data_IF_733632728047
#
_entry.id   IF_733632728047
#
_cell.length_a   1.000
_cell.length_b   1.000
_cell.length_c   1.000
_cell.angle_alpha   90.00
_cell.angle_beta   90.00
_cell.angle_gamma   90.00
#
_symmetry.space_group_name_H-M   'P 1'
#
loop_
_entity.id
_entity.type
_entity.pdbx_description
1 polymer ?
#
# COMPACT_ATOMS: atom_id res chain seq x y z
N UNK A 1 4.43 15.77 -13.29
CA UNK A 1 3.20 16.01 -12.85
C UNK A 1 3.02 16.91 -13.55
N UNK A 2 1.58 16.54 -14.57
CA UNK A 2 1.14 17.26 -15.42
C UNK A 2 1.03 18.95 -15.39
N UNK A 3 0.86 19.48 -16.06
CA UNK A 3 0.10 21.12 -16.17
C UNK A 3 -1.12 21.05 -15.27
N UNK A 4 -1.65 22.13 -14.08
CA UNK A 4 -2.72 22.02 -14.29
C UNK A 4 -3.62 22.83 -15.50
N UNK A 5 -3.34 23.37 -16.49
CA UNK A 5 -3.85 23.20 -17.63
C UNK A 5 -4.39 22.10 -18.48
N UNK A 6 -3.40 21.08 -18.42
CA UNK A 6 -3.39 19.93 -18.80
C UNK A 6 -4.52 19.08 -18.28
N UNK A 7 -4.81 19.05 -17.01
CA UNK A 7 -5.80 18.79 -16.04
C UNK A 7 -7.43 19.28 -16.49
N UNK A 8 -7.22 20.69 -17.18
CA UNK A 8 -8.49 21.59 -16.90
C UNK A 8 -8.68 21.47 -18.31
N UNK A 9 -7.96 21.68 -19.02
CA UNK A 9 -8.46 22.04 -20.47
C UNK A 9 -8.14 20.68 -21.41
N UNK A 10 -7.18 19.69 -21.05
CA UNK A 10 -7.40 18.48 -22.03
C UNK A 10 -7.97 17.49 -22.65
N UNK A 11 -9.28 17.89 -21.75
CA UNK A 11 -9.98 16.20 -22.04
C UNK A 11 -11.15 17.93 -23.38
N UNK A 12 -11.51 18.64 -23.02
CA UNK A 12 -12.09 19.60 -23.89
C UNK A 12 -11.56 19.64 -25.13
N UNK A 13 -9.83 19.95 -25.23
CA UNK A 13 -8.95 20.31 -26.34
C UNK A 13 -8.84 18.87 -26.99
N UNK A 14 -9.15 17.48 -26.59
CA UNK A 14 -8.57 16.48 -27.58
C UNK A 14 -10.32 16.32 -28.23
N UNK A 15 -11.16 16.20 -26.94
CA UNK A 15 -12.64 16.36 -28.16
C UNK A 15 -12.49 17.31 -29.01
N UNK A 16 -12.26 18.48 -28.87
CA UNK A 16 -12.46 19.50 -30.23
C UNK A 16 -11.56 19.14 -31.33
N UNK A 17 -10.27 18.48 -31.06
CA UNK A 17 -9.15 17.84 -31.86
C UNK A 17 -9.74 16.41 -32.88
N UNK A 18 -11.06 15.86 -32.33
CA UNK A 18 -11.17 14.99 -32.68
C UNK A 18 -10.44 13.82 -31.95
N UNK A 19 -9.84 13.70 -31.42
CA UNK A 19 -8.53 12.55 -30.97
C UNK A 19 -9.30 11.20 -30.35
N UNK A 20 -8.73 10.07 -30.86
CA UNK A 20 -9.40 9.07 -31.28
C UNK A 20 -8.98 8.12 -29.26
N UNK A 21 -7.53 8.58 -29.53
CA UNK A 21 -6.66 7.56 -28.91
C UNK A 21 -5.75 8.76 -27.41
N UNK A 22 -6.39 8.17 -26.54
CA UNK A 22 -5.15 8.78 -25.52
C UNK A 22 -4.60 8.03 -24.15
N UNK A 23 -3.10 8.16 -24.44
CA UNK A 23 -2.29 7.77 -22.97
C UNK A 23 -1.94 8.79 -22.11
N UNK A 24 -1.70 8.38 -20.84
CA UNK A 24 -1.74 8.70 -20.17
C UNK A 24 -1.10 8.24 -19.25
N UNK A 25 0.29 8.64 -18.11
CA UNK A 25 0.63 7.84 -17.24
C UNK A 25 0.00 7.05 -16.29
N UNK A 26 -0.98 7.54 -15.28
CA UNK A 26 -1.79 7.40 -14.59
C UNK A 26 -2.50 6.05 -14.76
N UNK A 27 -2.69 5.74 -16.54
CA UNK A 27 -3.33 4.37 -16.80
C UNK A 27 -2.41 3.36 -16.62
N UNK A 28 -1.03 3.83 -16.78
CA UNK A 28 -0.20 2.54 -16.25
C UNK A 28 0.11 2.80 -15.07
N UNK A 29 0.31 3.64 -13.95
CA UNK A 29 0.74 3.53 -12.89
C UNK A 29 -0.44 3.31 -11.86
N UNK A 30 -1.79 3.39 -12.23
CA UNK A 30 -2.96 3.42 -11.03
C UNK A 30 -4.11 2.43 -11.24
N UNK A 31 -3.67 1.33 -12.80
CA UNK A 31 -4.63 0.97 -13.04
C UNK A 31 -5.30 -0.46 -12.07
N UNK A 32 -4.15 -1.02 -11.86
CA UNK A 32 -4.32 -2.21 -10.60
C UNK A 32 -4.88 -1.37 -9.20
N UNK A 33 -4.13 -0.21 -8.79
CA UNK A 33 -4.74 0.28 -7.90
C UNK A 33 -6.36 0.38 -7.57
N UNK A 34 -6.58 1.09 -8.81
CA UNK A 34 -8.01 1.39 -8.89
C UNK A 34 -9.03 0.92 -9.70
N UNK A 35 -8.56 -1.18 -10.26
CA UNK A 35 -9.41 -2.24 -10.50
C UNK A 35 -9.25 -2.91 -9.49
N UNK A 36 -8.91 -2.89 -8.32
CA UNK A 36 -8.92 -3.41 -6.73
C UNK A 36 -9.58 -2.99 -5.99
N UNK A 37 -9.64 -1.59 -5.94
CA UNK A 37 -10.39 -0.32 -5.47
C UNK A 37 -12.12 -0.51 -5.40
N UNK A 38 -12.25 -0.64 -6.68
CA UNK A 38 -13.39 -0.67 -7.71
C UNK A 38 -13.98 -2.07 -7.14
N UNK A 39 -13.02 -3.11 -7.38
CA UNK A 39 -14.16 -4.00 -6.68
C UNK A 39 -14.14 -4.60 -5.56
N UNK A 40 -13.00 -4.74 -4.29
CA UNK A 40 -13.48 -4.42 -2.86
C UNK A 40 -14.03 -3.24 -2.52
N UNK A 41 -14.01 -2.14 -2.64
CA UNK A 41 -14.40 -1.03 -1.58
C UNK A 41 -15.72 -0.10 -2.62
N UNK A 42 -15.89 -0.77 -4.34
CA UNK A 42 -16.68 -0.05 -5.10
C UNK A 42 -16.75 1.79 -5.25
N UNK A 43 -15.25 2.01 -4.76
CA UNK A 43 -15.02 3.50 -4.92
C UNK A 43 -13.60 3.57 -4.79
N UNK A 44 -12.53 4.71 -4.52
CA UNK A 44 -11.53 5.05 -4.45
C UNK A 44 -10.59 5.14 -3.10
N UNK A 45 -10.04 4.23 -2.28
CA UNK A 45 -9.91 4.62 -0.50
C UNK A 45 -8.37 5.54 -0.91
N UNK A 46 -8.71 6.33 0.39
CA UNK A 46 -7.62 6.86 1.13
C UNK A 46 -7.57 6.70 2.46
N UNK A 47 -5.53 6.01 2.92
CA UNK A 47 -5.69 5.90 4.39
C UNK A 47 -5.83 7.29 5.13
N UNK A 48 -6.34 7.25 6.43
CA UNK A 48 -6.93 7.86 7.42
C UNK A 48 -5.22 7.82 8.05
N UNK A 49 -4.08 8.63 7.85
CA UNK A 49 -2.63 8.89 8.46
C UNK A 49 -3.41 9.66 9.77
N UNK A 50 -4.15 10.58 10.17
CA UNK A 50 -4.00 11.62 10.83
C UNK A 50 -4.81 10.61 12.59
N UNK A 51 -5.04 9.53 12.16
CA UNK A 51 -5.81 8.41 13.16
C UNK A 51 -5.50 7.20 13.54
N UNK A 52 -4.64 6.96 12.43
CA UNK A 52 -4.31 5.55 12.46
C UNK A 52 -3.73 5.13 13.19
N UNK A 53 -3.16 4.23 14.44
CA UNK A 53 -2.21 3.33 14.97
C UNK A 53 -1.05 3.05 14.26
N UNK A 54 -1.65 2.06 13.57
CA UNK A 54 -0.61 1.76 12.55
C UNK A 54 -0.78 2.12 10.90
N UNK A 55 0.39 3.02 10.32
CA UNK A 55 0.67 3.41 9.36
C UNK A 55 1.32 2.52 8.32
N UNK A 56 1.50 2.37 7.48
CA UNK A 56 1.86 1.31 6.50
C UNK A 56 1.93 1.82 5.09
N UNK A 57 3.19 2.25 4.68
CA UNK A 57 3.62 2.52 3.01
C UNK A 57 4.37 1.53 2.60
N UNK A 58 3.68 1.11 1.46
CA UNK A 58 4.66 0.24 -0.04
C UNK A 58 5.16 0.48 -0.72
N UNK A 59 6.11 0.89 -1.28
CA UNK A 59 6.87 1.52 -2.48
C UNK A 59 6.68 3.15 -2.65
N UNK A 60 6.30 3.99 -1.15
CA UNK A 60 5.65 5.03 -1.19
C UNK A 60 7.08 5.75 -0.40
N UNK A 61 7.35 6.31 -1.02
CA UNK A 61 7.80 7.95 -0.09
C UNK A 61 6.77 9.35 0.26
N UNK A 62 6.04 9.57 1.33
CA UNK A 62 4.72 10.45 1.80
C UNK A 62 5.84 11.89 2.04
N UNK A 63 6.96 11.72 2.64
CA UNK A 63 7.88 12.26 2.65
C UNK A 63 8.25 13.59 1.68
N UNK A 64 8.17 12.63 0.28
CA UNK A 64 8.73 13.80 -0.74
C UNK A 64 7.82 13.70 -1.32
N UNK A 65 7.20 12.75 -1.99
CA UNK A 65 5.89 12.60 -2.89
C UNK A 65 4.83 13.34 -2.50
N UNK A 66 4.77 13.47 -1.07
CA UNK A 66 3.48 13.73 -0.50
C UNK A 66 2.49 12.87 -0.46
N UNK A 67 1.41 13.52 -1.11
CA UNK A 67 -0.25 12.14 -1.18
C UNK A 67 -1.30 12.47 -0.50
N UNK A 68 -0.70 12.93 0.57
CA UNK A 68 -2.09 13.44 1.21
C UNK A 68 -1.94 15.23 2.15
N UNK A 69 -3.04 15.50 2.99
CA UNK A 69 -2.85 16.84 3.51
C UNK A 69 -1.85 16.39 4.95
N UNK A 70 -0.95 17.78 4.78
CA UNK A 70 -0.04 17.75 5.95
C UNK A 70 0.91 16.84 5.88
N UNK A 71 1.42 15.85 4.66
CA UNK A 71 1.98 14.96 5.26
C UNK A 71 3.46 14.94 5.72
N UNK A 72 4.00 15.56 6.44
CA UNK A 72 5.27 15.41 6.90
C UNK A 72 5.12 16.06 8.33
N UNK A 73 3.96 16.17 8.47
CA UNK A 73 3.57 16.88 10.02
C UNK A 73 2.95 15.64 10.81
N UNK A 74 2.39 14.84 9.72
CA UNK A 74 1.24 13.76 10.06
C UNK A 74 2.68 12.88 10.77
N UNK A 75 3.21 12.39 9.54
CA UNK A 75 4.75 11.23 9.44
C UNK A 75 5.66 11.80 10.90
N UNK A 76 6.12 12.80 11.19
CA UNK A 76 6.49 13.39 12.31
C UNK A 76 5.54 13.08 13.99
N UNK A 77 4.15 13.74 13.39
CA UNK A 77 3.62 13.09 15.02
C UNK A 77 3.46 11.66 14.86
N UNK A 78 3.07 10.60 13.73
CA UNK A 78 3.16 9.56 14.06
C UNK A 78 4.68 8.76 14.58
N UNK A 79 5.92 9.21 14.25
CA UNK A 79 7.04 9.34 14.67
C UNK A 79 7.09 9.21 16.29
N UNK A 80 6.64 10.10 16.75
CA UNK A 80 6.68 10.87 18.09
C UNK A 80 5.29 10.18 19.20
N UNK A 81 4.42 9.54 18.98
CA UNK A 81 3.34 9.01 19.53
C UNK A 81 4.04 7.52 19.80
N UNK A 82 4.13 7.33 21.47
CA UNK A 82 4.70 5.72 21.33
C UNK A 82 3.31 4.81 21.17
N UNK A 83 2.20 5.24 21.07
CA UNK A 83 0.98 4.28 21.01
C UNK A 83 0.87 4.02 19.20
N UNK A 84 1.72 4.62 18.34
CA UNK A 84 1.66 4.59 16.96
C UNK A 84 2.93 4.05 16.14
N UNK A 85 2.62 3.17 15.74
CA UNK A 85 4.00 2.76 14.67
C UNK A 85 3.73 3.00 13.15
N UNK A 86 5.04 3.02 12.44
CA UNK A 86 5.16 3.74 11.18
C UNK A 86 6.50 2.66 10.64
N UNK A 87 5.61 1.13 9.54
CA UNK A 87 6.11 0.28 8.70
C UNK A 87 6.43 1.01 7.13
N UNK A 88 7.75 0.48 6.86
CA UNK A 88 8.01 1.12 5.09
C UNK A 88 8.25 -0.26 4.79
N UNK A 89 7.52 -0.80 3.86
CA UNK A 89 8.05 -1.49 2.78
C UNK A 89 8.86 -1.08 1.73
N UNK A 90 10.07 -1.06 1.39
CA UNK A 90 10.66 -0.23 -0.12
C UNK A 90 11.84 -1.14 -0.30
N UNK A 91 12.72 -1.01 -1.20
CA UNK A 91 13.40 -1.30 -1.49
C UNK A 91 14.69 -0.53 -1.07
N UNK A 92 14.58 0.64 -1.16
CA UNK A 92 15.07 1.70 -0.48
C UNK A 92 14.83 2.50 0.68
N UNK A 93 16.15 2.75 1.64
CA UNK A 93 15.63 3.31 2.65
C UNK A 93 15.79 4.76 2.27
N UNK A 94 14.54 4.87 2.30
CA UNK A 94 14.11 6.48 1.65
C UNK A 94 13.83 7.44 2.88
N UNK A 95 13.54 8.32 2.95
CA UNK A 95 12.97 9.65 4.11
C UNK A 95 12.31 9.27 4.78
N UNK A 96 10.92 8.68 4.41
CA UNK A 96 10.08 8.31 5.21
C UNK A 96 10.36 6.94 5.88
N UNK A 97 11.36 5.71 4.98
CA UNK A 97 12.16 4.90 5.75
C UNK A 97 12.71 4.96 7.03
N UNK A 98 13.68 6.16 6.79
CA UNK A 98 14.47 6.72 7.90
C UNK A 98 13.55 7.01 9.44
N UNK A 99 12.01 7.18 8.86
CA UNK A 99 11.90 7.69 10.04
C UNK A 99 10.58 6.55 10.84
N UNK A 100 10.52 5.37 9.52
CA UNK A 100 10.00 4.03 10.04
C UNK A 100 10.53 3.26 11.47
N UNK A 101 9.77 2.79 12.22
CA UNK A 101 10.09 2.20 13.99
C UNK A 101 10.52 0.82 12.62
N UNK A 102 9.81 0.22 11.75
CA UNK A 102 10.00 -0.66 11.16
C UNK A 102 10.68 -0.44 9.46
N UNK A 103 11.35 -0.98 9.38
CA UNK A 103 11.87 -0.94 7.75
C UNK A 103 11.83 -2.14 6.68
N UNK A 104 11.32 -2.78 6.33
CA UNK A 104 10.74 -4.04 5.52
C UNK A 104 11.68 -3.63 3.44
N UNK A 105 13.18 -3.89 4.13
CA UNK A 105 13.96 -3.38 2.68
C UNK A 105 14.24 -4.90 1.93
N UNK A 106 12.76 -4.60 1.00
CA UNK A 106 12.81 -6.02 -0.05
C UNK A 106 13.49 -5.70 -1.26
N UNK A 107 13.74 -6.49 -1.76
CA UNK A 107 14.12 -6.98 -3.23
C UNK A 107 13.32 -6.32 -4.32
N UNK A 108 13.87 -5.48 -5.32
CA UNK A 108 12.94 -4.69 -5.83
C UNK A 108 11.64 -5.89 -6.55
N UNK A 109 10.87 -5.81 -7.28
CA UNK A 109 9.87 -6.70 -7.32
C UNK A 109 9.39 -7.87 -6.77
N UNK A 110 9.70 -7.73 -5.35
CA UNK A 110 8.98 -9.18 -4.83
C UNK A 110 8.29 -8.55 -3.40
N UNK A 111 7.70 -7.57 -3.92
CA UNK A 111 6.59 -6.66 -2.76
C UNK A 111 5.47 -7.32 -2.03
N UNK A 112 5.08 -8.67 -3.96
CA UNK A 112 4.22 -9.04 -3.51
C UNK A 112 4.13 -10.72 -2.58
N UNK A 113 5.41 -10.85 -2.49
CA UNK A 113 5.74 -12.08 -1.58
C UNK A 113 6.31 -11.63 -0.40
N UNK A 114 6.16 -10.62 -0.14
CA UNK A 114 6.31 -9.89 1.53
C UNK A 114 4.89 -9.54 1.79
N UNK A 115 4.33 -9.27 0.93
CA UNK A 115 2.88 -8.49 1.35
C UNK A 115 2.14 -10.20 1.89
N UNK A 116 2.13 -11.23 0.81
CA UNK A 116 1.77 -12.70 1.05
C UNK A 116 1.89 -13.14 2.17
N UNK A 117 3.09 -12.95 2.46
CA UNK A 117 3.99 -13.91 3.62
C UNK A 117 3.19 -13.03 5.18
N UNK A 118 3.20 -11.67 4.98
CA UNK A 118 2.48 -10.84 6.04
C UNK A 118 1.20 -11.44 6.48
N UNK A 119 0.02 -11.17 5.36
CA UNK A 119 -0.83 -11.89 5.17
C UNK A 119 -1.31 -13.53 5.75
N UNK A 120 -0.01 -14.26 5.03
CA UNK A 120 -0.40 -15.93 6.10
C UNK A 120 0.53 -15.40 7.33
N UNK A 121 1.27 -14.88 8.27
CA UNK A 121 1.75 -14.90 9.37
C UNK A 121 0.22 -14.57 9.74
N UNK A 122 -0.19 -13.60 9.45
CA UNK A 122 -1.54 -13.31 10.57
C UNK A 122 -2.42 -14.23 10.80
N UNK A 123 -2.49 -15.18 9.33
CA UNK A 123 -3.60 -15.99 9.87
C UNK A 123 -3.28 -17.35 10.08
N UNK A 124 -1.95 -17.70 10.18
CA UNK A 124 -1.42 -19.04 10.52
C UNK A 124 -1.17 -18.64 12.05
N UNK A 125 -1.22 -17.45 12.96
CA UNK A 125 -0.65 -17.15 13.74
C UNK A 125 -2.39 -16.44 14.59
N UNK A 126 -3.06 -16.84 13.91
CA UNK A 126 -4.57 -16.40 14.43
C UNK A 126 -4.51 -14.91 14.69
N UNK A 127 -3.60 -13.88 14.24
CA UNK A 127 -3.63 -12.56 14.33
C UNK A 127 -4.97 -11.67 14.04
N UNK A 128 -5.97 -12.24 13.15
CA UNK A 128 -6.45 -12.13 12.90
C UNK A 128 -7.88 -11.45 13.26
N UNK A 129 -9.11 -10.47 12.99
CA UNK A 129 -9.90 -9.56 13.38
C UNK A 129 -11.31 -10.33 13.36
N UNK A 130 -11.41 -11.60 13.84
CA UNK A 130 -12.28 -12.31 13.34
C UNK A 130 -13.73 -11.61 13.38
N UNK A 131 -14.29 -11.40 14.47
CA UNK A 131 -15.84 -11.00 14.54
C UNK A 131 -15.65 -9.64 13.26
N UNK A 132 -15.01 -8.83 13.19
CA UNK A 132 -14.77 -7.87 12.09
C UNK A 132 -15.04 -7.84 10.51
N UNK A 133 -14.17 -9.17 10.47
CA UNK A 133 -14.00 -10.19 9.35
C UNK A 133 -15.26 -10.56 9.10
N UNK A 134 -15.97 -11.46 9.76
CA UNK A 134 -17.18 -11.82 9.64
C UNK A 134 -18.52 -11.18 9.36
N UNK A 135 -18.57 -9.55 9.90
CA UNK A 135 -19.48 -8.38 9.61
C UNK A 135 -19.39 -7.76 8.20
N UNK A 136 -18.02 -7.90 8.05
CA UNK A 136 -17.48 -6.91 6.46
C UNK A 136 -16.72 -6.99 5.56
N UNK A 137 -16.44 -8.77 5.72
CA UNK A 137 -15.78 -9.51 4.76
C UNK A 137 -16.43 -10.42 4.02
N UNK A 138 -16.45 -10.77 2.64
CA UNK A 138 -16.71 -11.90 1.64
C UNK A 138 -15.31 -11.88 1.40
N UNK A 139 -15.60 -14.01 1.29
CA UNK A 139 -14.23 -14.71 0.91
C UNK A 139 -13.17 -14.60 1.78
N UNK A 140 -13.24 -14.88 2.82
CA UNK A 140 -12.03 -15.01 3.91
C UNK A 140 -11.96 -16.09 3.83
N UNK A 141 -12.90 -17.25 4.20
CA UNK A 141 -12.42 -18.73 4.28
C UNK A 141 -12.04 -19.24 2.92
N UNK A 142 -12.18 -18.50 1.45
CA UNK A 142 -11.33 -19.28 0.67
C UNK A 142 -9.84 -18.52 0.26
N UNK A 143 -9.89 -17.26 1.05
CA UNK A 143 -8.41 -17.30 0.68
C UNK A 143 -7.25 -17.70 1.99
N UNK A 144 -8.18 -17.68 2.98
CA UNK A 144 -7.37 -17.82 4.39
C UNK A 144 -7.11 -19.63 3.90
N UNK A 145 -7.33 -20.46 3.68
CA UNK A 145 -6.99 -21.80 3.47
C UNK A 145 -5.63 -21.08 2.41
N UNK A 146 -5.96 -20.62 1.47
CA UNK A 146 -4.62 -20.66 0.28
C UNK A 146 -3.19 -19.68 1.47
N UNK A 147 -4.07 -18.50 2.40
CA UNK A 147 -2.89 -17.98 3.41
C UNK A 147 -1.88 -19.29 4.25
N UNK A 148 -2.63 -20.03 4.77
CA UNK A 148 -2.34 -21.13 5.79
C UNK A 148 -1.54 -21.95 4.70
N UNK A 149 -1.34 -22.52 3.87
CA UNK A 149 -0.55 -23.21 2.65
C UNK A 149 0.65 -22.23 2.52
N UNK A 150 0.73 -20.84 2.59
CA UNK A 150 2.27 -20.33 2.07
C UNK A 150 3.25 -20.71 3.11
N UNK A 151 4.24 -21.38 2.29
CA UNK A 151 5.49 -21.32 3.26
C UNK A 151 5.79 -20.03 3.40
N UNK A 152 5.95 -19.67 4.75
CA UNK A 152 6.51 -17.84 5.21
C UNK A 152 8.19 -17.93 5.01
N UNK A 153 8.50 -18.87 5.58
CA UNK A 153 10.18 -18.78 5.10
C UNK A 153 10.56 -18.64 3.64
N UNK A 154 9.99 -19.27 3.25
CA UNK A 154 10.58 -19.37 1.57
C UNK A 154 10.13 -17.98 0.72
N UNK A 155 9.14 -17.51 1.15
CA UNK A 155 8.56 -15.75 0.99
C UNK A 155 9.22 -14.99 1.15
N UNK A 156 9.83 -15.10 2.81
CA UNK A 156 10.62 -14.29 3.00
C UNK A 156 12.19 -14.07 2.11
N UNK A 157 12.88 -15.49 2.09
CA UNK A 157 13.85 -15.40 1.38
C UNK A 157 13.67 -14.85 0.00
N UNK A 158 12.87 -14.74 -0.59
CA UNK A 158 12.79 -14.43 -1.97
C UNK A 158 12.58 -12.69 -1.92
N UNK A 159 11.58 -12.25 -1.03
CA UNK A 159 11.69 -11.10 -0.62
C UNK A 159 12.93 -10.15 0.13
N UNK A 160 13.51 -10.93 0.51
CA UNK A 160 15.39 -11.16 0.87
C UNK A 160 15.03 -10.13 2.37
N UNK A 161 14.15 -10.47 2.88
CA UNK A 161 13.67 -9.69 4.21
C UNK A 161 13.70 -11.23 5.36
N UNK A 162 14.35 -10.68 6.45
CA UNK A 162 14.29 -11.80 7.79
C UNK A 162 13.38 -12.25 8.25
N UNK A 163 12.69 -13.41 8.32
CA UNK A 163 11.57 -13.88 8.57
C UNK A 163 11.14 -13.67 10.38
N UNK A 164 12.24 -13.35 11.04
CA UNK A 164 11.76 -12.94 12.65
C UNK A 164 11.46 -11.24 12.70
N UNK A 165 11.73 -10.47 11.38
CA UNK A 165 11.18 -8.53 11.08
C UNK A 165 9.82 -8.99 10.41
N UNK A 166 9.24 -10.30 9.80
CA UNK A 166 8.25 -10.14 9.12
C UNK A 166 6.85 -10.35 10.50
N UNK A 167 7.88 -11.34 11.07
CA UNK A 167 6.96 -11.55 12.68
C UNK A 167 6.62 -10.87 13.61
#
# INVERSE_FOLDING_TARGET
QGSHLGGTYGDSTQKALGVQYRSSALAQEKTGEFWVAGKMLTTGAHGDFEHCEVAVFVGKNPWHSHGFARTRVILRDIQKDPNRSLIVIDPRRSETAEMADIHLQVKPGTDAWCLAALAAILVQEDLVAHPWLAEHATGFAEISAVLRSIPVARYAEFCGVDETLLR
#
